data_IF_798560323389
#
_entry.id   IF_798560323389
#
_cell.length_a   1.000
_cell.length_b   1.000
_cell.length_c   1.000
_cell.angle_alpha   90.00
_cell.angle_beta   90.00
_cell.angle_gamma   90.00
#
_symmetry.space_group_name_H-M   'P 1'
#
loop_
_entity.id
_entity.type
_entity.pdbx_description
1 polymer ?
#
# COMPACT_ATOMS: atom_id res chain seq x y z
N UNK A 1 33.10 11.40 1.07
CA UNK A 1 31.78 11.03 2.20
C UNK A 1 30.90 12.45 3.20
N UNK A 2 29.86 12.51 3.12
CA UNK A 2 28.89 13.46 3.93
C UNK A 2 29.56 14.30 4.88
N UNK A 3 30.30 13.82 5.97
CA UNK A 3 30.96 14.49 7.25
C UNK A 3 32.12 15.27 6.81
N UNK A 4 32.68 15.35 5.48
CA UNK A 4 33.67 15.86 4.83
C UNK A 4 33.49 17.63 4.60
N UNK A 5 31.79 17.70 4.09
CA UNK A 5 31.37 18.79 3.94
C UNK A 5 31.41 19.83 4.53
N UNK A 6 31.98 20.09 6.09
CA UNK A 6 32.19 20.81 6.75
C UNK A 6 31.12 22.12 6.91
N UNK A 7 30.11 21.52 7.77
CA UNK A 7 28.97 22.56 7.95
C UNK A 7 27.66 21.62 8.84
N UNK A 8 26.88 21.80 8.84
CA UNK A 8 25.68 21.34 9.73
C UNK A 8 24.82 20.64 8.24
N UNK A 9 24.22 19.19 8.56
CA UNK A 9 24.03 18.51 7.51
C UNK A 9 22.76 18.39 7.49
N UNK A 10 22.04 18.60 6.20
CA UNK A 10 20.67 18.03 6.45
C UNK A 10 20.41 16.79 5.55
N UNK A 11 19.56 16.08 5.57
CA UNK A 11 18.55 14.81 4.83
C UNK A 11 17.50 13.73 5.07
N UNK A 12 17.36 13.45 4.24
CA UNK A 12 16.03 12.43 4.61
C UNK A 12 16.50 10.78 4.12
N UNK A 13 16.25 10.04 5.41
CA UNK A 13 16.33 8.37 4.98
C UNK A 13 15.37 8.08 5.17
N UNK A 14 15.23 7.02 3.75
CA UNK A 14 13.40 6.14 3.79
C UNK A 14 13.68 4.79 3.63
N UNK A 15 13.27 4.42 5.17
CA UNK A 15 13.04 2.62 5.32
C UNK A 15 12.19 2.23 4.46
N UNK A 16 12.54 1.44 4.02
CA UNK A 16 11.25 -0.09 3.50
C UNK A 16 10.67 -0.46 4.32
N UNK A 17 10.98 -1.36 5.04
CA UNK A 17 10.83 -1.64 6.38
C UNK A 17 12.33 -1.83 7.62
N UNK A 18 11.39 -2.46 9.19
CA UNK A 18 12.24 -2.39 9.64
C UNK A 18 13.15 -4.08 10.20
N UNK A 19 13.58 -4.84 9.03
CA UNK A 19 14.43 -5.68 9.37
C UNK A 19 15.77 -5.52 9.57
N UNK A 20 16.46 -6.14 9.83
CA UNK A 20 18.07 -6.07 10.56
C UNK A 20 18.65 -5.44 9.81
N UNK A 21 18.74 -6.12 8.45
CA UNK A 21 19.52 -5.87 7.56
C UNK A 21 19.24 -4.64 6.86
N UNK A 22 18.55 -4.10 6.95
CA UNK A 22 17.71 -2.64 6.30
C UNK A 22 17.86 -1.73 7.23
N UNK A 23 18.28 -1.80 8.66
CA UNK A 23 18.28 -0.62 9.97
C UNK A 23 19.59 -0.55 10.56
N UNK A 24 20.28 -2.34 10.74
CA UNK A 24 21.25 -2.06 10.95
C UNK A 24 22.65 -1.05 10.96
N UNK A 25 22.45 -0.62 9.72
CA UNK A 25 23.73 0.62 9.65
C UNK A 25 22.90 1.88 10.01
N UNK A 26 21.86 2.42 11.02
CA UNK A 26 21.55 3.70 11.45
C UNK A 26 22.25 3.86 12.84
N UNK A 27 22.26 2.95 13.69
CA UNK A 27 23.45 3.05 14.85
C UNK A 27 24.93 3.43 14.31
N UNK A 28 25.33 3.57 13.11
CA UNK A 28 26.45 3.87 12.84
C UNK A 28 26.98 4.92 12.10
N UNK A 29 25.49 5.68 11.52
CA UNK A 29 25.64 6.46 10.12
C UNK A 29 26.29 7.64 10.65
N UNK A 30 26.94 8.31 10.65
CA UNK A 30 28.44 9.34 11.14
C UNK A 30 27.68 10.33 11.49
N UNK A 31 26.48 10.53 10.49
CA UNK A 31 26.21 12.16 10.26
C UNK A 31 24.72 12.47 11.72
N UNK A 32 24.77 11.28 12.17
CA UNK A 32 23.35 11.62 13.56
C UNK A 32 24.35 12.43 14.25
N UNK A 33 25.71 12.05 14.70
CA UNK A 33 26.60 12.60 15.56
C UNK A 33 27.36 13.73 15.31
N UNK A 34 26.48 14.24 14.26
CA UNK A 34 27.64 15.75 14.11
C UNK A 34 26.10 17.00 14.66
N UNK A 35 27.04 17.62 15.53
CA UNK A 35 26.16 18.77 16.16
C UNK A 35 25.43 19.83 15.11
N UNK A 36 24.31 20.31 15.29
CA UNK A 36 23.04 21.14 14.81
C UNK A 36 22.94 19.78 13.08
N UNK A 37 23.25 18.62 13.02
CA UNK A 37 22.68 18.21 11.68
C UNK A 37 21.56 18.15 12.10
N UNK A 38 20.73 18.02 10.73
CA UNK A 38 18.86 17.41 11.05
C UNK A 38 18.76 16.98 9.97
N UNK A 39 17.79 15.86 10.68
CA UNK A 39 17.32 14.36 9.87
C UNK A 39 15.95 13.76 9.87
N UNK A 40 15.48 14.00 8.69
CA UNK A 40 14.01 13.29 8.67
C UNK A 40 13.96 12.40 8.68
N UNK A 41 13.41 11.40 9.02
CA UNK A 41 13.70 9.59 9.25
C UNK A 41 11.94 9.22 8.55
N UNK A 42 12.18 8.36 7.69
CA UNK A 42 10.76 7.62 6.85
C UNK A 42 10.78 6.58 7.09
N UNK A 43 9.48 5.75 6.92
CA UNK A 43 9.82 4.07 7.10
C UNK A 43 7.90 3.84 7.65
N UNK A 44 7.49 2.60 7.57
CA UNK A 44 6.62 1.86 7.84
C UNK A 44 5.57 2.53 9.17
N UNK A 45 4.55 3.12 9.04
CA UNK A 45 3.88 3.50 10.50
C UNK A 45 3.47 1.52 10.83
N UNK A 46 3.93 1.31 11.92
CA UNK A 46 3.63 0.10 12.63
C UNK A 46 2.09 0.81 13.42
N UNK A 47 1.41 -0.46 13.63
CA UNK A 47 0.29 -0.81 14.65
C UNK A 47 0.14 -0.52 16.03
N UNK A 48 1.62 -1.16 16.31
CA UNK A 48 1.69 -1.57 17.69
C UNK A 48 3.07 -0.54 18.04
N UNK A 49 3.74 -0.07 17.41
CA UNK A 49 4.63 1.01 17.86
C UNK A 49 5.63 1.65 16.18
N UNK A 50 5.80 3.07 16.74
CA UNK A 50 6.14 3.95 16.37
C UNK A 50 7.71 3.62 15.33
N UNK A 51 7.94 4.34 14.38
CA UNK A 51 9.22 3.85 13.83
C UNK A 51 10.08 4.18 14.74
N UNK A 52 10.16 5.55 15.64
CA UNK A 52 11.20 6.17 16.66
C UNK A 52 11.48 4.73 17.25
N UNK A 53 9.99 4.00 18.22
CA UNK A 53 10.44 3.21 19.03
C UNK A 53 10.86 1.97 18.72
N UNK A 54 10.86 1.71 17.62
CA UNK A 54 11.46 0.65 16.88
C UNK A 54 13.03 0.45 16.45
N UNK A 55 13.42 2.08 15.85
CA UNK A 55 14.83 2.55 15.73
C UNK A 55 15.69 2.72 17.56
N UNK A 56 14.59 3.10 18.05
CA UNK A 56 15.43 3.36 19.57
C UNK A 56 15.67 1.93 20.57
N UNK A 57 14.94 1.12 20.05
CA UNK A 57 15.04 -0.94 20.55
C UNK A 57 16.18 -1.04 20.86
N UNK A 58 17.47 -0.93 19.12
CA UNK A 58 18.53 -1.42 19.19
C UNK A 58 19.30 -0.57 19.13
N UNK A 59 19.34 0.49 19.83
CA UNK A 59 20.08 1.24 20.26
C UNK A 59 19.89 1.71 21.96
N UNK A 60 19.21 0.66 22.51
CA UNK A 60 19.40 0.52 24.27
C UNK A 60 20.58 0.27 24.95
N UNK A 61 20.98 0.97 25.89
CA UNK A 61 22.25 0.74 26.56
C UNK A 61 22.92 -0.43 26.42
N UNK A 62 21.99 -2.08 26.81
CA UNK A 62 22.40 -3.25 26.30
C UNK A 62 23.12 -3.73 25.26
N UNK A 63 22.47 -2.83 24.53
CA UNK A 63 23.10 -3.20 23.07
C UNK A 63 24.10 -2.63 22.41
N UNK A 64 23.86 -1.22 22.96
CA UNK A 64 24.52 -0.35 21.86
C UNK A 64 25.22 0.84 23.29
N UNK A 65 25.95 1.65 23.26
CA UNK A 65 27.09 2.55 24.27
C UNK A 65 25.67 4.08 24.32
N UNK A 66 25.13 4.34 23.24
CA UNK A 66 24.89 5.40 22.26
C UNK A 66 23.27 5.17 22.39
N UNK A 67 21.82 5.96 23.30
CA UNK A 67 20.62 5.79 22.96
C UNK A 67 20.38 6.89 22.04
N UNK A 68 19.36 6.32 21.54
CA UNK A 68 18.55 7.62 20.32
C UNK A 68 18.30 9.45 20.79
N UNK A 69 17.67 9.54 22.14
CA UNK A 69 17.81 10.76 22.56
C UNK A 69 19.62 11.23 23.40
N UNK A 70 21.09 10.48 22.41
CA UNK A 70 21.88 10.83 23.04
C UNK A 70 22.62 11.28 21.57
N UNK A 71 21.99 11.27 20.94
CA UNK A 71 21.91 11.61 19.07
C UNK A 71 22.71 13.42 18.95
N UNK A 72 23.76 13.74 18.54
CA UNK A 72 24.06 15.51 18.53
C UNK A 72 22.82 16.07 17.41
N UNK A 73 22.86 15.39 16.17
CA UNK A 73 22.06 15.55 15.36
C UNK A 73 20.23 15.90 15.71
N UNK A 74 19.11 16.65 15.60
CA UNK A 74 17.89 16.94 15.23
C UNK A 74 17.29 15.46 14.30
N UNK A 75 16.66 15.10 14.93
CA UNK A 75 15.73 13.67 14.04
C UNK A 75 14.37 14.03 14.34
N UNK A 76 13.86 13.67 13.06
CA UNK A 76 12.18 14.07 13.26
C UNK A 76 11.59 12.59 12.51
N UNK A 77 11.29 11.93 13.10
CA UNK A 77 10.15 10.30 12.82
C UNK A 77 9.34 11.10 11.69
N UNK A 78 8.85 10.20 11.06
CA UNK A 78 7.48 10.44 10.17
C UNK A 78 7.30 8.89 9.52
N UNK A 79 6.05 8.53 10.72
CA UNK A 79 5.08 6.80 10.36
C UNK A 79 4.51 7.36 8.92
N UNK A 80 4.75 6.39 7.89
CA UNK A 80 4.15 6.59 6.59
C UNK A 80 3.18 5.30 6.30
N UNK A 81 2.08 5.42 5.50
CA UNK A 81 1.19 4.95 4.96
C UNK A 81 1.33 4.93 3.50
N UNK A 82 0.63 4.02 2.98
CA UNK A 82 0.10 4.45 1.08
C UNK A 82 0.00 5.77 0.86
N UNK A 83 0.33 6.53 0.03
CA UNK A 83 0.36 7.77 0.05
C UNK A 83 1.03 8.48 -1.04
N UNK A 84 0.78 10.05 -1.14
CA UNK A 84 2.09 10.74 -1.44
C UNK A 84 2.42 12.09 -0.95
N UNK A 85 3.72 12.30 -1.07
CA UNK A 85 4.26 13.61 -0.20
C UNK A 85 5.42 13.93 -0.68
N UNK A 86 6.01 15.46 -0.58
CA UNK A 86 7.01 15.88 -1.43
C UNK A 86 8.45 15.73 0.14
N UNK A 87 9.55 15.79 -1.11
CA UNK A 87 10.55 16.26 -0.11
C UNK A 87 11.38 17.29 -1.16
N UNK A 88 11.58 18.50 -0.34
CA UNK A 88 12.09 19.81 -1.20
C UNK A 88 11.01 19.68 -2.84
N UNK A 89 12.05 19.14 -3.56
CA UNK A 89 11.38 19.11 -4.89
C UNK A 89 11.29 17.92 -5.85
N UNK A 90 11.17 16.49 -5.04
CA UNK A 90 11.07 14.95 -5.09
C UNK A 90 9.59 14.65 -4.63
N UNK A 91 8.92 14.48 -5.40
CA UNK A 91 7.69 13.71 -4.71
C UNK A 91 7.70 12.44 -4.92
N UNK A 92 7.39 12.20 -3.83
CA UNK A 92 7.14 10.81 -3.29
C UNK A 92 5.84 10.03 -3.44
N UNK A 93 5.67 8.65 -4.03
CA UNK A 93 4.80 8.13 -3.60
C UNK A 93 5.01 6.85 -3.21
N UNK A 94 4.00 6.53 -1.60
CA UNK A 94 4.56 4.92 -1.00
C UNK A 94 3.26 4.05 -1.41
N UNK A 95 3.99 3.04 -1.58
CA UNK A 95 3.24 1.89 -1.12
C UNK A 95 3.65 0.44 -0.83
N UNK A 96 2.68 -0.38 0.35
CA UNK A 96 2.94 -1.62 0.81
C UNK A 96 3.14 -2.80 -0.30
N UNK A 97 3.88 -3.31 0.09
CA UNK A 97 4.61 -3.93 -0.81
C UNK A 97 4.00 -5.81 -0.07
N UNK A 98 4.45 -6.68 -0.70
CA UNK A 98 3.96 -7.94 -0.40
C UNK A 98 4.95 -8.83 0.47
N UNK A 99 5.79 -8.54 1.81
CA UNK A 99 6.23 -8.91 2.37
C UNK A 99 5.65 -9.59 4.10
N UNK A 100 6.49 -9.92 4.53
CA UNK A 100 6.53 -10.57 5.72
C UNK A 100 6.27 -9.78 6.80
N UNK A 101 6.65 -8.42 7.08
CA UNK A 101 6.72 -7.26 7.62
C UNK A 101 6.02 -6.27 6.96
N UNK A 102 5.66 -4.94 7.34
CA UNK A 102 5.10 -4.14 7.06
C UNK A 102 6.29 -3.06 6.08
N UNK A 103 6.03 -3.48 4.80
CA UNK A 103 7.05 -3.33 3.57
C UNK A 103 6.66 -2.26 2.75
N UNK A 104 7.17 -0.63 2.55
CA UNK A 104 6.95 -0.05 1.90
C UNK A 104 8.14 0.39 0.55
N UNK A 105 7.31 0.40 -0.97
CA UNK A 105 7.91 0.75 -1.94
C UNK A 105 7.90 2.00 -2.16
N UNK A 106 8.83 2.66 -2.89
CA UNK A 106 9.22 4.51 -2.66
C UNK A 106 9.51 4.66 -3.85
N UNK A 107 8.14 5.33 -4.68
CA UNK A 107 8.73 6.28 -6.68
C UNK A 107 8.54 7.55 -5.85
N UNK A 108 9.86 7.53 -6.65
CA UNK A 108 10.62 8.89 -6.06
C UNK A 108 10.67 10.24 -7.96
N UNK A 109 9.72 11.00 -8.02
CA UNK A 109 9.56 11.46 -9.26
C UNK A 109 10.07 12.84 -9.22
N UNK A 110 11.27 13.72 -9.88
CA UNK A 110 12.24 14.47 -10.19
C UNK A 110 11.53 14.86 -11.23
N UNK A 111 11.34 15.92 -11.94
CA UNK A 111 11.34 16.59 -13.17
C UNK A 111 10.83 16.17 -14.45
N UNK A 112 11.76 15.26 -14.99
CA UNK A 112 11.03 14.12 -16.14
C UNK A 112 11.86 12.76 -15.28
N UNK A 113 12.42 12.75 -14.45
CA UNK A 113 13.11 11.67 -13.96
C UNK A 113 12.18 10.66 -12.68
N UNK A 114 12.06 9.04 -13.28
CA UNK A 114 11.34 8.33 -12.11
C UNK A 114 11.97 7.32 -12.04
N UNK A 115 12.12 7.21 -10.08
CA UNK A 115 13.49 6.04 -9.65
C UNK A 115 12.00 5.37 -9.04
N UNK A 116 12.10 3.77 -9.09
CA UNK A 116 11.24 3.17 -7.98
C UNK A 116 12.04 2.03 -7.24
N UNK A 117 12.19 2.37 -6.03
CA UNK A 117 12.60 1.53 -5.41
C UNK A 117 11.13 0.44 -4.69
N UNK A 118 11.86 -1.06 -4.39
CA UNK A 118 11.05 -2.10 -4.47
C UNK A 118 11.37 -3.19 -4.40
N UNK A 119 12.57 -3.82 -2.98
CA UNK A 119 13.36 -4.53 -2.37
C UNK A 119 12.06 -5.35 -1.58
N UNK A 120 11.93 -6.40 -1.56
CA UNK A 120 11.73 -7.44 -0.36
C UNK A 120 9.91 -7.38 -0.86
N UNK A 121 9.63 -7.36 -1.97
CA UNK A 121 8.55 -7.76 -2.35
C UNK A 121 8.39 -9.26 -3.17
N UNK A 122 7.48 -9.83 -2.86
CA UNK A 122 6.86 -11.09 -3.21
C UNK A 122 5.53 -11.55 -3.89
N UNK A 123 5.57 -11.90 -5.44
CA UNK A 123 4.83 -11.71 -6.12
C UNK A 123 3.51 -12.54 -5.67
N UNK A 124 2.69 -11.25 -5.90
CA UNK A 124 0.81 -11.83 -5.12
C UNK A 124 0.12 -13.64 -6.39
N UNK A 125 0.82 -13.33 -7.19
CA UNK A 125 0.31 -14.56 -8.25
C UNK A 125 0.97 -15.67 -8.12
N UNK A 126 0.92 -17.01 -8.20
CA UNK A 126 1.62 -17.99 -7.77
C UNK A 126 1.55 -18.73 -9.39
N UNK A 127 1.20 -18.60 -10.02
CA UNK A 127 1.46 -19.03 -11.45
C UNK A 127 2.19 -18.48 -12.62
N UNK A 128 3.89 -18.76 -12.68
CA UNK A 128 4.59 -18.71 -13.98
C UNK A 128 3.95 -18.41 -15.23
N UNK A 129 4.11 -17.27 -15.62
CA UNK A 129 4.66 -17.41 -17.41
C UNK A 129 3.46 -17.14 -17.89
N UNK A 130 2.02 -16.28 -17.57
CA UNK A 130 0.53 -16.14 -17.60
C UNK A 130 0.16 -14.85 -17.70
N UNK A 131 0.75 -13.95 -18.71
CA UNK A 131 0.70 -12.41 -18.88
C UNK A 131 -0.82 -11.77 -18.59
N UNK A 132 -1.98 -12.58 -19.47
CA UNK A 132 -2.93 -12.14 -19.41
C UNK A 132 -4.32 -12.61 -18.40
N UNK A 133 -4.18 -13.31 -17.17
CA UNK A 133 -4.40 -13.82 -15.91
C UNK A 133 -3.50 -12.86 -14.78
N UNK A 134 -3.08 -12.13 -15.21
CA UNK A 134 -2.23 -11.48 -13.90
C UNK A 134 -2.65 -11.00 -12.64
N UNK A 135 -2.71 -11.43 -11.56
CA UNK A 135 -3.47 -11.27 -10.70
C UNK A 135 -3.65 -9.52 -10.20
N UNK A 136 -4.46 -9.00 -9.95
CA UNK A 136 -4.81 -7.61 -9.56
C UNK A 136 -3.79 -7.08 -9.22
N UNK A 137 -3.16 -7.92 -7.60
CA UNK A 137 -2.01 -6.99 -7.07
C UNK A 137 -0.72 -6.62 -7.65
N UNK A 138 -0.84 -8.04 -8.64
CA UNK A 138 0.67 -8.00 -9.13
C UNK A 138 0.64 -7.08 -10.41
N UNK A 139 -0.54 -6.08 -10.83
CA UNK A 139 -0.92 -5.40 -11.85
C UNK A 139 -0.62 -4.20 -11.25
N UNK A 140 -1.54 -4.18 -9.98
CA UNK A 140 -1.08 -2.81 -9.35
C UNK A 140 0.27 -2.63 -8.80
N UNK A 141 1.10 -3.42 -8.65
CA UNK A 141 2.14 -3.57 -8.74
C UNK A 141 3.51 -3.09 -9.67
N UNK A 142 2.50 -3.56 -10.84
CA UNK A 142 3.27 -3.07 -12.49
C UNK A 142 3.06 -1.75 -12.59
N UNK A 143 1.75 -1.23 -11.96
CA UNK A 143 1.07 0.29 -12.48
C UNK A 143 2.43 1.13 -11.45
N UNK A 144 2.78 0.86 -10.19
CA UNK A 144 3.51 1.52 -9.14
C UNK A 144 4.87 1.52 -10.43
N UNK A 145 5.36 0.85 -10.69
CA UNK A 145 6.40 0.79 -11.46
C UNK A 145 6.49 1.19 -12.95
N UNK A 146 5.31 1.73 -13.33
CA UNK A 146 5.00 2.23 -14.43
C UNK A 146 6.20 2.99 -14.98
N UNK A 147 6.59 2.81 -16.38
CA UNK A 147 7.52 4.00 -17.03
C UNK A 147 8.65 4.27 -16.18
N UNK A 148 9.19 3.87 -15.39
CA UNK A 148 10.45 4.50 -14.37
C UNK A 148 11.55 4.23 -15.04
N UNK A 149 12.29 5.71 -14.96
CA UNK A 149 14.17 5.51 -15.81
C UNK A 149 14.65 4.38 -15.04
N UNK A 150 14.28 4.12 -13.99
CA UNK A 150 14.98 3.16 -13.05
C UNK A 150 14.09 2.43 -12.25
N UNK A 151 14.01 1.06 -12.17
CA UNK A 151 13.19 0.37 -10.92
C UNK A 151 14.68 -0.50 -10.13
N UNK A 152 15.00 -0.06 -8.75
CA UNK A 152 15.83 -1.35 -7.73
C UNK A 152 14.34 -2.59 -7.43
N UNK A 153 14.81 -3.40 -8.19
CA UNK A 153 13.85 -4.69 -7.51
C UNK A 153 14.67 -5.50 -6.60
N UNK A 154 14.70 -6.38 -5.33
CA UNK A 154 15.11 -7.69 -5.25
C UNK A 154 14.41 -8.37 -6.23
N UNK A 155 15.57 -9.35 -6.46
CA UNK A 155 15.52 -10.80 -7.32
C UNK A 155 16.50 -12.22 -6.59
N UNK A 156 15.99 -11.96 -5.64
CA UNK A 156 16.86 -12.90 -4.32
C UNK A 156 16.87 -14.27 -5.24
N UNK A 157 15.67 -14.92 -6.06
CA UNK A 157 15.35 -16.41 -6.45
C UNK A 157 15.46 -16.23 -7.94
N UNK A 158 15.48 -17.68 -8.63
CA UNK A 158 15.22 -17.82 -9.77
C UNK A 158 13.64 -18.72 -9.26
N UNK A 159 12.75 -18.86 -10.25
CA UNK A 159 11.68 -19.37 -10.47
C UNK A 159 11.92 -21.17 -9.75
N UNK A 160 13.14 -21.69 -10.11
CA UNK A 160 13.06 -22.61 -9.07
C UNK A 160 13.66 -23.16 -7.88
N UNK A 161 13.73 -22.01 -7.36
CA UNK A 161 14.21 -21.42 -5.89
C UNK A 161 13.35 -20.99 -5.15
N UNK A 162 12.33 -20.34 -5.43
CA UNK A 162 11.30 -19.61 -4.96
C UNK A 162 10.30 -20.55 -5.10
N UNK A 163 10.30 -21.59 -5.55
CA UNK A 163 9.03 -22.47 -5.17
C UNK A 163 9.08 -23.55 -3.97
N UNK A 164 10.60 -23.21 -2.84
CA UNK A 164 10.60 -23.59 -1.96
C UNK A 164 10.66 -22.01 -0.96
N UNK A 165 11.00 -21.20 -1.11
CA UNK A 165 11.02 -19.66 -0.81
C UNK A 165 9.84 -19.35 -0.73
N UNK A 166 8.61 -19.63 -0.46
CA UNK A 166 7.33 -18.98 -0.83
C UNK A 166 7.06 -18.35 0.55
N UNK A 167 6.52 -17.00 0.28
CA UNK A 167 6.31 -16.96 2.12
C UNK A 167 7.33 -15.96 2.37
N UNK A 168 8.60 -16.45 1.76
CA UNK A 168 9.51 -15.38 2.18
C UNK A 168 9.53 -13.51 2.02
N UNK A 169 8.69 -13.79 1.05
CA UNK A 169 8.63 -12.19 0.93
C UNK A 169 10.17 -11.51 -0.16
N UNK A 170 10.43 -12.53 -0.96
CA UNK A 170 11.11 -11.87 -1.95
C UNK A 170 10.78 -12.68 -3.31
N UNK A 171 11.30 -12.03 -4.57
CA UNK A 171 11.10 -12.72 -5.84
C UNK A 171 11.86 -13.24 -6.71
N UNK A 172 11.12 -14.21 -7.18
CA UNK A 172 12.30 -14.50 -8.56
C UNK A 172 12.70 -13.63 -9.35
N UNK A 173 13.63 -13.69 -10.17
CA UNK A 173 14.24 -13.00 -11.68
C UNK A 173 13.60 -12.83 -12.59
N UNK A 174 12.47 -13.96 -12.95
CA UNK A 174 11.65 -14.09 -13.96
C UNK A 174 10.83 -13.13 -13.91
N UNK A 175 10.22 -13.50 -12.99
CA UNK A 175 8.77 -12.41 -12.33
C UNK A 175 9.24 -10.85 -12.60
N UNK A 176 10.36 -10.57 -11.96
CA UNK A 176 10.77 -9.16 -11.86
C UNK A 176 10.97 -8.83 -13.64
N UNK A 177 11.30 -9.24 -14.11
CA UNK A 177 11.58 -9.27 -15.92
C UNK A 177 10.19 -8.99 -16.23
N UNK A 178 8.94 -10.28 -15.79
CA UNK A 178 7.99 -9.95 -16.60
C UNK A 178 7.41 -8.86 -15.84
N UNK A 179 7.17 -8.49 -14.97
CA UNK A 179 6.72 -7.05 -14.19
C UNK A 179 7.29 -5.71 -15.04
N UNK A 180 8.64 -5.67 -14.98
CA UNK A 180 8.97 -4.46 -15.72
C UNK A 180 8.75 -4.78 -16.88
N UNK A 181 8.84 -5.48 -17.53
CA UNK A 181 8.27 -5.55 -18.89
C UNK A 181 6.97 -5.00 -19.59
N UNK A 182 5.86 -5.19 -18.19
CA UNK A 182 4.36 -4.91 -18.10
C UNK A 182 4.55 -3.43 -18.23
N UNK A 183 5.21 -2.80 -17.44
CA UNK A 183 5.34 -1.41 -16.72
C UNK A 183 5.70 -0.93 -17.68
N UNK A 184 6.58 -1.23 -18.75
CA UNK A 184 7.45 -0.07 -19.34
C UNK A 184 8.49 0.56 -18.92
N UNK A 185 9.23 -0.25 -17.93
CA UNK A 185 10.57 -0.05 -17.24
C UNK A 185 11.35 0.15 -17.80
N UNK A 186 12.44 1.57 -18.12
CA UNK A 186 13.55 1.66 -19.31
C UNK A 186 15.02 0.83 -18.66
N UNK A 187 15.03 1.04 -17.45
CA UNK A 187 16.48 0.14 -16.27
C UNK A 187 16.07 -0.68 -15.40
N UNK A 188 16.30 -1.97 -14.97
CA UNK A 188 16.07 -2.39 -13.90
C UNK A 188 17.38 -3.20 -13.13
N UNK A 189 17.23 -2.51 -12.15
CA UNK A 189 18.57 -3.02 -11.35
C UNK A 189 17.87 -3.96 -10.15
N UNK A 190 18.90 -5.30 -10.52
CA UNK A 190 18.39 -6.51 -9.59
C UNK A 190 19.08 -6.39 -8.25
N UNK A 191 18.55 -6.22 -7.09
CA UNK A 191 19.23 -5.91 -6.07
C UNK A 191 18.62 -7.37 -4.82
N UNK A 192 19.46 -7.30 -3.68
CA UNK A 192 18.85 -8.24 -2.93
C UNK A 192 19.28 -9.43 -3.02
N UNK A 193 20.50 -9.57 -4.06
CA UNK A 193 20.93 -11.22 -4.29
C UNK A 193 21.13 -12.09 -2.78
N UNK A 194 21.13 -13.68 -3.38
CA UNK A 194 20.92 -14.48 -2.42
C UNK A 194 22.65 -14.75 -1.93
N UNK A 195 22.72 -14.52 -0.49
CA UNK A 195 23.93 -14.10 0.20
C UNK A 195 25.47 -15.35 -0.25
N UNK A 196 24.43 -16.51 -0.58
CA UNK A 196 25.81 -17.89 -1.08
C UNK A 196 25.43 -17.69 -3.04
N UNK A 197 25.17 -16.77 -3.38
CA UNK A 197 25.38 -16.64 -4.62
C UNK A 197 26.43 -15.79 -4.81
N UNK A 198 27.26 -16.37 -6.04
CA UNK A 198 28.52 -16.24 -6.42
C UNK A 198 28.31 -15.10 -7.53
N UNK A 199 29.39 -14.19 -8.17
CA UNK A 199 29.60 -13.23 -9.23
C UNK A 199 29.11 -13.91 -10.54
N UNK A 200 30.10 -15.27 -10.72
CA UNK A 200 29.78 -16.04 -11.73
C UNK A 200 28.37 -16.73 -12.32
N UNK A 201 27.64 -16.55 -11.12
CA UNK A 201 26.36 -17.50 -11.32
C UNK A 201 24.97 -16.49 -11.48
N UNK A 202 25.00 -14.64 -10.57
CA UNK A 202 24.31 -13.52 -11.28
C UNK A 202 24.89 -13.21 -12.66
N UNK A 203 26.28 -13.39 -12.81
CA UNK A 203 26.21 -13.09 -14.37
C UNK A 203 25.31 -13.69 -15.18
N UNK A 204 25.44 -15.03 -15.11
CA UNK A 204 24.63 -16.31 -15.48
C UNK A 204 22.73 -15.51 -15.35
N UNK A 205 22.56 -15.34 -14.72
CA UNK A 205 21.15 -14.95 -14.50
C UNK A 205 20.78 -13.49 -15.44
N UNK A 206 21.57 -12.81 -14.98
CA UNK A 206 21.15 -11.42 -16.02
C UNK A 206 21.49 -11.54 -17.25
N UNK A 207 22.07 -12.58 -17.77
CA UNK A 207 22.41 -12.69 -18.88
C UNK A 207 21.36 -13.52 -20.08
N UNK A 208 20.91 -14.90 -18.83
CA UNK A 208 19.64 -15.44 -19.65
C UNK A 208 18.30 -14.31 -19.59
N UNK A 209 17.95 -13.29 -18.30
CA UNK A 209 17.09 -12.79 -18.95
C UNK A 209 17.62 -11.26 -19.70
N UNK A 210 18.81 -11.05 -20.05
CA UNK A 210 19.12 -10.17 -21.18
C UNK A 210 18.85 -10.92 -22.61
N UNK A 211 18.83 -12.12 -22.64
CA UNK A 211 18.71 -13.06 -24.23
C UNK A 211 17.24 -12.92 -23.83
N UNK A 212 16.33 -13.63 -23.32
CA UNK A 212 15.02 -13.48 -23.37
C UNK A 212 14.60 -12.08 -23.45
N UNK A 213 14.48 -10.93 -23.10
CA UNK A 213 14.36 -9.60 -23.16
C UNK A 213 14.70 -9.49 -25.03
N UNK A 214 16.00 -9.86 -25.40
CA UNK A 214 16.39 -9.31 -26.81
C UNK A 214 15.58 -10.30 -27.81
N UNK A 215 15.36 -11.83 -27.33
CA UNK A 215 14.41 -12.62 -28.19
C UNK A 215 13.17 -11.73 -28.36
N UNK A 216 12.53 -11.72 -26.99
CA UNK A 216 11.24 -11.19 -27.20
C UNK A 216 11.31 -9.44 -27.79
N UNK A 217 12.17 -8.46 -28.12
CA UNK A 217 11.82 -7.31 -28.74
C UNK A 217 11.63 -6.22 -27.35
N UNK A 218 11.82 -6.52 -26.05
CA UNK A 218 12.11 -5.42 -25.55
C UNK A 218 13.13 -4.85 -25.00
N UNK A 219 13.28 -3.27 -25.01
CA UNK A 219 14.08 -2.39 -24.55
C UNK A 219 14.11 -2.47 -23.49
N UNK A 220 13.92 -2.80 -22.57
CA UNK A 220 14.45 -2.58 -21.15
C UNK A 220 15.60 -3.26 -20.47
N UNK A 221 16.36 -2.36 -19.99
CA UNK A 221 18.15 -3.08 -19.64
C UNK A 221 17.79 -3.77 -18.25
N UNK A 222 18.64 -4.62 -18.05
CA UNK A 222 18.36 -5.05 -16.61
C UNK A 222 20.16 -5.37 -16.71
N UNK A 223 20.48 -5.53 -15.83
CA UNK A 223 21.88 -5.43 -14.50
C UNK A 223 21.40 -5.57 -13.26
N UNK A 224 22.58 -6.76 -12.52
CA UNK A 224 22.97 -6.65 -11.20
C UNK A 224 23.33 -5.44 -10.85
N UNK A 225 22.85 -4.76 -9.27
CA UNK A 225 23.31 -3.98 -8.31
C UNK A 225 23.82 -3.66 -7.87
N UNK A 226 25.23 -3.81 -7.83
CA UNK A 226 26.62 -3.65 -6.73
C UNK A 226 27.05 -2.65 -6.18
N UNK A 227 27.63 -2.91 -5.24
CA UNK A 227 28.55 -1.84 -3.95
C UNK A 227 29.12 -1.07 -4.80
N UNK A 228 29.50 0.36 -4.36
CA UNK A 228 29.92 1.57 -4.94
C UNK A 228 29.27 1.85 -6.50
N UNK A 229 28.47 0.87 -7.18
CA UNK A 229 27.87 1.14 -8.46
C UNK A 229 26.56 2.74 -7.95
N UNK A 230 27.42 4.02 -9.43
CA UNK A 230 26.66 5.14 -9.80
C UNK A 230 25.96 5.02 -10.79
N UNK A 231 24.75 5.49 -10.37
CA UNK A 231 23.73 5.65 -11.86
C UNK A 231 23.15 7.28 -12.51
N UNK A 232 23.60 7.65 -13.38
CA UNK A 232 23.13 8.98 -13.70
C UNK A 232 21.35 9.39 -14.77
N UNK A 233 20.71 9.77 -14.00
CA UNK A 233 19.54 9.67 -14.76
C UNK A 233 19.24 11.45 -15.27
N UNK A 234 18.46 11.54 -16.21
CA UNK A 234 18.41 13.10 -16.94
C UNK A 234 17.24 13.47 -16.55
N UNK A 235 17.38 14.82 -15.68
CA UNK A 235 16.54 15.63 -15.38
C UNK A 235 16.12 16.50 -15.94
N UNK A 236 15.69 16.26 -17.05
CA UNK A 236 15.02 17.45 -17.99
C UNK A 236 14.20 18.23 -17.61
N UNK A 237 14.07 20.15 -17.58
CA UNK A 237 13.58 20.52 -16.57
C UNK A 237 11.80 20.99 -16.97
N UNK A 238 11.06 19.83 -18.17
CA UNK A 238 10.47 21.08 -18.82
C UNK A 238 9.26 21.36 -17.62
N UNK A 239 8.81 20.71 -16.96
CA UNK A 239 8.24 20.75 -15.73
C UNK A 239 8.72 20.61 -14.33
N UNK A 240 9.31 21.53 -13.60
CA UNK A 240 10.06 21.48 -12.38
C UNK A 240 8.49 22.79 -11.68
N UNK A 241 8.02 21.34 -11.16
CA UNK A 241 6.75 21.95 -10.38
C UNK A 241 7.48 22.93 -8.82
N UNK A 242 7.20 23.97 -8.48
CA UNK A 242 7.67 25.05 -7.50
C UNK A 242 6.56 24.76 -6.26
N UNK A 243 6.77 23.36 -5.79
CA UNK A 243 5.93 23.33 -4.70
C UNK A 243 6.31 24.03 -3.45
N UNK A 244 5.56 24.64 -2.43
CA UNK A 244 5.60 25.55 -1.62
C UNK A 244 5.89 24.11 -0.44
N UNK A 245 7.31 24.13 0.17
CA UNK A 245 7.33 24.01 1.97
C UNK A 245 5.97 23.63 2.58
N UNK A 246 5.20 22.84 1.95
CA UNK A 246 4.19 22.12 3.44
C UNK A 246 4.32 21.96 4.36
N UNK A 247 3.91 22.23 5.77
CA UNK A 247 4.42 21.41 6.95
C UNK A 247 3.56 20.01 6.88
N UNK A 248 4.15 18.85 6.82
CA UNK A 248 4.05 17.69 6.54
C UNK A 248 3.47 17.05 8.06
N UNK A 249 1.86 16.97 8.47
CA UNK A 249 2.06 16.70 9.61
C UNK A 249 2.32 15.37 10.10
N UNK A 250 2.88 15.09 11.36
CA UNK A 250 3.37 13.99 11.76
C UNK A 250 2.49 13.11 12.19
N UNK A 251 1.37 13.06 11.72
CA UNK A 251 0.54 12.34 12.24
C UNK A 251 -0.14 11.74 10.79
N UNK A 252 -0.48 10.59 10.51
CA UNK A 252 -1.36 9.94 9.55
C UNK A 252 -2.24 10.51 10.39
N UNK A 253 -3.40 11.36 9.24
CA UNK A 253 -4.71 11.46 10.23
C UNK A 253 -5.42 10.08 10.45
N UNK A 254 -4.95 9.03 9.90
CA UNK A 254 -5.74 7.54 10.30
C UNK A 254 -5.47 6.63 11.21
N UNK A 255 -4.46 7.29 12.20
CA UNK A 255 -4.06 6.15 13.30
C UNK A 255 -5.38 6.47 14.25
N UNK A 256 -6.45 7.27 14.56
CA UNK A 256 -7.40 6.89 15.46
C UNK A 256 -8.04 5.80 14.43
N UNK A 257 -8.52 6.32 12.82
CA UNK A 257 -9.34 5.08 12.34
C UNK A 257 -9.24 3.61 12.32
N UNK A 258 -7.98 3.55 12.35
CA UNK A 258 -7.57 1.92 13.00
C UNK A 258 -7.86 1.43 13.73
N UNK A 259 -7.22 2.45 15.22
CA UNK A 259 -8.15 1.80 16.30
C UNK A 259 -9.70 1.78 16.41
N UNK A 260 -10.41 2.36 15.96
CA UNK A 260 -11.65 1.87 15.76
C UNK A 260 -11.99 0.99 14.33
N UNK A 261 -11.33 0.43 13.74
CA UNK A 261 -11.57 -0.79 12.99
C UNK A 261 -11.65 -2.04 13.46
N UNK A 262 -12.39 -3.27 12.82
CA UNK A 262 -12.79 -4.71 13.57
C UNK A 262 -12.45 -5.79 12.37
N UNK A 263 -11.73 -6.21 12.74
CA UNK A 263 -11.86 -7.66 12.04
C UNK A 263 -12.73 -8.96 12.12
N UNK A 264 -13.56 -9.35 11.21
CA UNK A 264 -14.83 -10.51 11.29
C UNK A 264 -13.64 -11.57 10.53
N UNK A 265 -13.46 -13.07 11.30
CA UNK A 265 -13.03 -14.28 11.05
C UNK A 265 -14.35 -15.29 10.97
N UNK A 266 -14.86 -15.41 9.68
CA UNK A 266 -15.07 -16.73 9.30
C UNK A 266 -14.58 -18.25 9.02
N UNK A 267 -13.72 -18.51 10.04
CA UNK A 267 -13.18 -20.02 10.19
C UNK A 267 -14.20 -21.10 11.23
N UNK A 268 -14.08 -22.19 10.62
CA UNK A 268 -14.55 -23.53 11.27
C UNK A 268 -13.55 -24.20 11.93
N UNK A 269 -12.01 -23.76 11.40
CA UNK A 269 -10.98 -24.66 12.28
C UNK A 269 -10.28 -24.21 13.51
N UNK A 270 -10.47 -24.57 14.80
CA UNK A 270 -10.27 -23.89 15.83
C UNK A 270 -9.32 -23.42 16.56
N UNK A 271 -7.94 -24.14 15.40
CA UNK A 271 -6.35 -23.72 15.83
C UNK A 271 -6.39 -23.02 14.81
N UNK A 272 -7.10 -22.70 13.63
CA UNK A 272 -6.47 -21.36 12.96
C UNK A 272 -7.03 -20.63 13.21
N UNK A 273 -8.40 -20.65 14.14
CA UNK A 273 -8.90 -19.11 14.43
C UNK A 273 -8.30 -18.97 15.64
N UNK A 274 -7.70 -19.93 16.39
CA UNK A 274 -6.33 -19.18 17.35
C UNK A 274 -5.52 -17.85 16.54
N UNK A 275 -4.69 -19.01 16.10
CA UNK A 275 -3.66 -18.63 15.11
C UNK A 275 -4.21 -16.59 14.82
N UNK A 276 -4.96 -17.02 14.14
CA UNK A 276 -5.59 -15.52 12.97
C UNK A 276 -6.28 -14.60 14.49
N UNK A 277 -6.48 -14.96 15.32
CA UNK A 277 -6.63 -13.87 15.75
C UNK A 277 -5.55 -13.53 16.92
N UNK A 278 -4.68 -13.98 17.33
CA UNK A 278 -3.42 -13.71 17.30
C UNK A 278 -2.44 -12.33 16.41
N UNK A 279 -2.38 -12.97 15.17
CA UNK A 279 -2.01 -12.10 14.21
C UNK A 279 -3.13 -11.13 14.15
N UNK A 280 -3.85 -10.95 14.34
CA UNK A 280 -4.59 -9.58 14.32
C UNK A 280 -5.05 -8.79 15.61
N UNK A 281 -4.30 -9.26 16.07
CA UNK A 281 -4.23 -8.90 18.13
C UNK A 281 -3.26 -7.71 17.49
N UNK A 282 -3.88 -6.61 17.75
CA UNK A 282 -3.13 -4.63 17.78
C UNK A 282 -4.14 -4.04 18.51
N UNK A 283 -3.43 -3.20 19.49
CA UNK A 283 -3.87 -2.41 20.50
C UNK A 283 -5.37 -1.88 19.47
N UNK A 284 -6.86 -1.37 19.77
CA UNK A 284 -7.89 -1.12 19.21
C UNK A 284 -8.23 -1.63 18.53
N UNK A 285 -7.80 -2.50 17.88
CA UNK A 285 -8.68 -3.86 16.52
C UNK A 285 -9.34 -4.53 17.33
N UNK A 286 -10.89 -4.45 17.31
CA UNK A 286 -11.45 -5.77 17.86
C UNK A 286 -12.05 -7.13 16.65
N UNK A 287 -11.71 -8.13 17.16
CA UNK A 287 -11.48 -9.40 16.38
C UNK A 287 -13.44 -9.81 17.03
N UNK A 288 -13.95 -10.31 15.93
CA UNK A 288 -15.27 -11.27 15.95
C UNK A 288 -14.79 -12.38 15.21
N UNK A 289 -15.78 -13.53 16.04
CA UNK A 289 -15.41 -14.83 15.05
C UNK A 289 -16.80 -15.48 14.89
N UNK A 290 -17.21 -15.90 13.67
CA UNK A 290 -18.31 -16.59 12.84
C UNK A 290 -18.04 -18.12 13.12
N UNK A 291 -18.58 -18.98 13.44
CA UNK A 291 -18.42 -20.25 13.05
C UNK A 291 -19.21 -21.00 12.10
N UNK A 292 -19.79 -20.20 11.53
CA UNK A 292 -20.29 -20.82 10.14
C UNK A 292 -20.87 -20.08 8.85
N UNK A 293 -21.04 -19.91 7.66
CA UNK A 293 -20.89 -19.51 6.46
C UNK A 293 -22.36 -18.10 6.46
N UNK A 294 -23.00 -18.93 7.29
CA UNK A 294 -24.23 -18.02 7.42
C UNK A 294 -24.29 -16.65 8.76
N UNK A 295 -23.58 -17.43 9.34
CA UNK A 295 -23.06 -16.20 10.61
C UNK A 295 -22.32 -15.26 10.47
N UNK A 296 -21.59 -15.69 9.37
CA UNK A 296 -20.28 -14.83 8.93
C UNK A 296 -20.73 -13.80 7.91
N UNK A 297 -21.66 -14.01 7.35
CA UNK A 297 -22.81 -12.86 6.48
C UNK A 297 -23.62 -12.06 7.24
N UNK A 298 -24.21 -12.54 8.51
CA UNK A 298 -25.00 -11.80 9.49
C UNK A 298 -24.27 -10.93 9.58
N UNK A 299 -23.15 -11.22 10.71
CA UNK A 299 -22.28 -10.64 11.21
C UNK A 299 -21.74 -9.26 10.16
N UNK A 300 -21.09 -9.93 8.97
CA UNK A 300 -20.41 -8.38 8.56
C UNK A 300 -21.47 -7.76 7.89
N UNK A 301 -22.71 -7.83 7.85
CA UNK A 301 -23.85 -7.39 7.80
C UNK A 301 -23.97 -6.01 9.30
N UNK A 302 -24.00 -6.64 9.98
CA UNK A 302 -24.24 -5.73 11.62
C UNK A 302 -22.94 -4.97 11.89
N UNK A 303 -21.71 -6.00 12.10
CA UNK A 303 -20.37 -5.34 12.76
C UNK A 303 -20.27 -4.29 11.81
N UNK A 304 -20.04 -4.06 10.61
CA UNK A 304 -19.12 -3.52 9.96
C UNK A 304 -17.86 -3.53 9.60
N UNK A 305 -17.35 -4.78 9.40
CA UNK A 305 -15.59 -5.24 10.06
C UNK A 305 -15.14 -3.97 8.37
N UNK A 306 -14.13 -3.91 8.73
CA UNK A 306 -12.73 -3.46 8.30
C UNK A 306 -11.80 -4.24 7.49
N UNK A 307 -11.97 -5.63 8.22
CA UNK A 307 -11.15 -6.67 6.78
C UNK A 307 -11.95 -7.58 7.31
N UNK A 308 -12.11 -9.07 6.60
CA UNK A 308 -12.84 -10.33 6.55
C UNK A 308 -11.94 -11.27 6.39
N UNK A 309 -11.46 -12.19 7.19
CA UNK A 309 -10.73 -13.49 7.18
C UNK A 309 -11.61 -14.74 6.98
N UNK A 310 -11.45 -15.29 5.99
CA UNK A 310 -12.26 -16.40 5.58
C UNK A 310 -11.85 -17.65 5.46
N UNK A 311 -11.69 -18.56 5.98
CA UNK A 311 -11.70 -19.91 5.74
C UNK A 311 -12.32 -20.64 4.60
N UNK A 312 -11.16 -20.84 3.16
CA UNK A 312 -12.01 -22.11 2.71
C UNK A 312 -11.73 -23.25 2.46
N UNK A 313 -12.83 -24.23 3.23
CA UNK A 313 -12.66 -25.34 3.20
C UNK A 313 -13.91 -25.92 3.22
N UNK A 314 -14.16 -26.34 2.02
CA UNK A 314 -15.11 -27.55 2.08
C UNK A 314 -16.13 -28.45 2.31
N UNK A 315 -15.37 -28.83 3.87
CA UNK A 315 -16.01 -29.35 4.72
C UNK A 315 -16.51 -28.47 6.23
N UNK A 316 -16.44 -27.25 6.23
CA UNK A 316 -16.44 -25.91 6.94
C UNK A 316 -17.25 -25.22 6.09
N UNK A 317 -16.17 -24.00 6.54
CA UNK A 317 -17.03 -22.94 5.82
C UNK A 317 -16.33 -23.18 4.36
N UNK A 318 -17.51 -23.02 3.15
CA UNK A 318 -16.86 -22.59 1.92
C UNK A 318 -16.74 -21.04 1.64
N UNK A 319 -15.24 -20.68 2.12
CA UNK A 319 -15.06 -19.35 1.65
C UNK A 319 -15.40 -19.08 0.61
N UNK A 320 -15.35 -19.41 -0.57
CA UNK A 320 -15.64 -18.85 -1.61
C UNK A 320 -17.44 -18.46 -2.03
N UNK A 321 -18.28 -19.30 -1.39
CA UNK A 321 -19.91 -18.98 -1.74
C UNK A 321 -19.74 -17.90 -0.64
N UNK A 322 -18.70 -18.05 0.33
CA UNK A 322 -19.21 -16.90 1.36
C UNK A 322 -18.90 -15.74 0.82
N UNK A 323 -17.92 -15.77 0.54
CA UNK A 323 -17.16 -14.41 -0.62
C UNK A 323 -18.01 -13.76 -1.51
N UNK A 324 -18.64 -14.52 -2.41
CA UNK A 324 -19.66 -14.48 -3.82
C UNK A 324 -20.66 -14.01 -2.78
N UNK A 325 -21.65 -14.37 -1.64
CA UNK A 325 -22.38 -13.67 -1.49
C UNK A 325 -22.19 -12.35 -0.56
N UNK A 326 -21.01 -12.39 -0.05
CA UNK A 326 -20.68 -10.47 0.32
C UNK A 326 -20.77 -10.05 -0.46
N UNK A 327 -19.94 -10.51 -1.91
CA UNK A 327 -19.76 -9.38 -2.71
C UNK A 327 -21.28 -9.08 -3.80
N UNK A 328 -22.29 -9.67 -3.59
CA UNK A 328 -24.04 -9.39 -3.81
C UNK A 328 -24.33 -8.41 -3.62
N UNK A 329 -24.58 -8.06 -1.95
CA UNK A 329 -25.21 -7.70 -1.53
C UNK A 329 -25.10 -5.73 -1.66
N UNK A 330 -26.18 -5.32 -1.59
CA UNK A 330 -26.73 -3.91 -1.79
C UNK A 330 -25.34 -2.93 -1.30
N UNK A 331 -25.02 -3.78 -0.15
CA UNK A 331 -24.40 -1.98 0.98
C UNK A 331 -22.55 -2.49 -0.18
N UNK A 332 -22.98 -1.27 -0.59
CA UNK A 332 -21.56 -0.53 -1.38
C UNK A 332 -19.84 -0.63 -0.53
N UNK A 333 -20.26 -0.87 1.39
CA UNK A 333 -19.21 -0.80 1.87
C UNK A 333 -18.57 -1.83 1.97
N UNK A 334 -19.90 -2.76 2.57
CA UNK A 334 -19.50 -4.38 2.53
C UNK A 334 -19.08 -5.14 1.10
N UNK A 335 -19.51 -4.53 0.12
CA UNK A 335 -19.02 -5.26 -1.15
C UNK A 335 -17.54 -5.05 -1.60
N UNK A 336 -16.92 -3.97 -0.73
CA UNK A 336 -15.82 -3.25 -0.33
C UNK A 336 -14.94 -3.72 0.17
N UNK A 337 -14.85 -4.11 1.30
CA UNK A 337 -14.69 -4.76 2.77
C UNK A 337 -12.98 -5.74 1.91
N UNK A 338 -12.32 -5.63 2.23
CA UNK A 338 -11.37 -6.03 1.92
C UNK A 338 -11.27 -8.03 2.43
N UNK A 339 -10.88 -9.07 1.73
CA UNK A 339 -11.58 -10.42 2.15
C UNK A 339 -9.72 -11.00 1.62
N UNK A 340 -9.64 -11.86 3.27
CA UNK A 340 -8.09 -12.15 3.10
C UNK A 340 -8.67 -14.14 3.33
N UNK A 341 -8.49 -14.63 2.29
CA UNK A 341 -8.77 -15.98 2.01
C UNK A 341 -7.82 -16.70 2.69
N UNK A 342 -7.72 -17.79 3.53
CA UNK A 342 -7.08 -18.47 4.25
C UNK A 342 -7.03 -20.33 3.79
N UNK A 343 -6.36 -20.82 2.97
CA UNK A 343 -6.57 -22.21 2.26
C UNK A 343 -4.89 -22.72 2.14
N UNK A 344 -5.35 -24.33 2.38
CA UNK A 344 -3.94 -24.89 1.99
C UNK A 344 -3.62 -24.79 0.24
N UNK A 345 -3.82 -24.40 -0.69
CA UNK A 345 -3.98 -23.90 -1.51
C UNK A 345 -4.92 -22.82 -2.47
N UNK A 346 -3.92 -22.04 -3.18
CA UNK A 346 -4.86 -21.28 -4.58
C UNK A 346 -5.57 -21.70 -5.08
N UNK A 347 -6.89 -20.45 -5.27
CA UNK A 347 -7.61 -21.32 -6.35
C UNK A 347 -8.33 -19.59 -7.35
N UNK A 348 -6.89 -19.61 -7.67
CA UNK A 348 -6.89 -18.28 -8.41
C UNK A 348 -8.01 -18.12 -9.09
N UNK A 349 -8.60 -18.85 -9.89
CA UNK A 349 -9.78 -18.44 -11.20
C UNK A 349 -10.93 -18.14 -10.25
N UNK A 350 -11.44 -18.83 -9.21
CA UNK A 350 -12.55 -18.85 -8.69
C UNK A 350 -12.38 -18.02 -7.70
N UNK A 351 -11.21 -17.66 -7.00
CA UNK A 351 -10.81 -16.50 -6.14
C UNK A 351 -11.28 -14.92 -6.59
N UNK A 352 -10.36 -15.32 -8.01
CA UNK A 352 -10.52 -13.79 -8.46
C UNK A 352 -12.10 -13.73 -9.22
N UNK A 353 -13.18 -14.20 -9.54
CA UNK A 353 -14.56 -14.34 -10.04
C UNK A 353 -15.25 -14.04 -8.78
N UNK A 354 -14.67 -14.88 -7.71
CA UNK A 354 -15.55 -14.25 -6.09
C UNK A 354 -15.09 -13.13 -5.77
N UNK A 355 -14.51 -12.49 -6.19
CA UNK A 355 -14.14 -10.91 -5.70
C UNK A 355 -12.98 -11.12 -4.16
N UNK A 356 -12.48 -12.83 -4.01
CA UNK A 356 -10.97 -12.56 -2.84
C UNK A 356 -10.38 -11.52 -3.39
N UNK A 357 -9.87 -11.25 -1.86
CA UNK A 357 -8.53 -9.95 -2.25
C UNK A 357 -6.78 -10.34 -2.02
N UNK A 358 -7.16 -11.04 -1.11
CA UNK A 358 -5.87 -11.61 -1.18
C UNK A 358 -5.62 -13.28 -0.66
N UNK A 359 -4.75 -14.48 -0.99
CA UNK A 359 -4.59 -15.15 0.09
C UNK A 359 -3.60 -15.54 1.07
N UNK A 360 -3.95 -16.30 1.66
CA UNK A 360 -2.93 -16.34 2.93
C UNK A 360 -2.84 -17.71 2.86
N UNK A 361 -1.75 -18.50 2.44
CA UNK A 361 -1.64 -20.01 1.96
C UNK A 361 -0.79 -20.45 3.65
N UNK A 362 -1.52 -21.63 3.62
CA UNK A 362 -0.74 -22.76 4.92
C UNK A 362 -0.05 -23.53 4.44
N UNK A 363 0.85 -23.55 5.61
CA UNK A 363 1.22 -22.87 6.25
C UNK A 363 1.93 -21.64 6.46
N UNK A 364 1.95 -20.83 7.30
CA UNK A 364 2.49 -19.67 7.57
C UNK A 364 2.42 -18.94 8.99
N UNK A 365 3.99 -18.37 9.03
CA UNK A 365 4.20 -17.52 10.34
C UNK A 365 3.15 -16.28 10.58
N UNK A 366 2.65 -16.88 12.37
CA UNK A 366 1.80 -15.42 12.58
C UNK A 366 2.03 -14.41 12.24
N UNK A 367 3.57 -13.80 12.10
CA UNK A 367 4.02 -13.02 11.84
C UNK A 367 4.25 -12.27 10.36
N UNK A 368 3.85 -13.65 9.60
CA UNK A 368 3.66 -13.27 7.91
C UNK A 368 1.77 -12.82 8.16
N UNK A 369 1.04 -13.70 8.21
CA UNK A 369 -0.48 -13.19 9.11
C UNK A 369 -0.37 -11.97 9.20
N UNK A 370 -0.16 -11.49 10.66
CA UNK A 370 -0.24 -10.40 10.92
C UNK A 370 0.60 -9.33 9.99
N UNK A 371 0.97 -9.52 9.31
CA UNK A 371 1.61 -8.01 8.45
C UNK A 371 0.91 -7.96 7.45
N UNK A 372 0.03 -8.99 6.56
CA UNK A 372 -1.03 -9.12 5.82
C UNK A 372 -2.07 -8.15 6.56
N UNK A 373 -2.60 -8.47 7.77
CA UNK A 373 -3.74 -8.17 8.13
C UNK A 373 -3.60 -6.96 8.31
N UNK A 374 -2.33 -6.55 9.00
CA UNK A 374 -2.38 -4.87 9.61
C UNK A 374 -2.00 -3.85 8.18
N UNK A 375 -1.45 -4.52 7.03
CA UNK A 375 -1.11 -3.95 5.46
C UNK A 375 -2.65 -3.70 4.97
N UNK A 376 -3.89 -4.32 4.98
CA UNK A 376 -5.18 -4.57 4.75
C UNK A 376 -5.72 -3.38 5.72
N UNK A 377 -6.12 -4.03 6.83
CA UNK A 377 -6.18 -2.69 7.85
C UNK A 377 -5.76 -1.31 7.76
N UNK A 378 -4.46 -1.09 7.41
CA UNK A 378 -4.09 0.66 6.94
C UNK A 378 -5.12 0.50 5.66
N UNK A 379 -4.72 0.01 4.73
CA UNK A 379 -5.45 0.04 3.63
C UNK A 379 -6.80 0.87 3.44
N UNK A 380 -7.35 -0.10 4.25
CA UNK A 380 -8.97 0.42 4.75
C UNK A 380 -9.04 1.35 4.88
N UNK A 381 -8.13 1.68 6.15
CA UNK A 381 -8.69 2.66 7.19
C UNK A 381 -7.92 4.00 6.03
N UNK A 382 -6.78 3.68 5.25
CA UNK A 382 -6.82 5.04 4.21
C UNK A 382 -8.09 5.80 3.03
N UNK A 383 -8.53 4.23 2.62
CA UNK A 383 -10.18 4.42 1.71
C UNK A 383 -10.60 5.26 1.97
N UNK A 384 -11.11 5.12 3.66
CA UNK A 384 -12.05 5.71 4.21
C UNK A 384 -11.41 7.16 5.12
N UNK A 385 -10.26 7.87 4.78
CA UNK A 385 -9.87 8.69 5.08
C UNK A 385 -11.25 9.61 5.44
N UNK A 386 -11.85 10.21 6.41
CA UNK A 386 -12.81 11.37 6.48
C UNK A 386 -12.21 12.11 5.88
N UNK A 387 -12.92 12.75 4.83
CA UNK A 387 -12.23 14.23 4.55
C UNK A 387 -12.44 15.28 5.80
N UNK A 388 -11.19 15.91 6.09
CA UNK A 388 -11.11 16.43 7.04
C UNK A 388 -12.43 17.73 7.37
N UNK A 389 -12.78 18.31 8.68
CA UNK A 389 -14.03 19.25 8.11
C UNK A 389 -12.97 20.73 7.73
N UNK A 390 -13.63 21.49 6.96
CA UNK A 390 -12.46 22.71 6.73
C UNK A 390 -12.86 23.59 8.31
N UNK A 391 -12.16 24.49 7.91
CA UNK A 391 -11.76 24.80 9.42
C UNK A 391 -12.66 26.48 9.45
N UNK A 392 -13.93 26.55 8.29
CA UNK A 392 -15.26 27.32 8.66
C UNK A 392 -16.14 26.42 7.88
N UNK A 393 -16.41 25.16 8.61
CA UNK A 393 -17.18 23.80 8.25
C UNK A 393 -18.80 24.85 8.59
N UNK A 394 -18.42 25.28 9.89
CA UNK A 394 -20.26 26.48 10.45
C UNK A 394 -20.57 27.23 9.53
N UNK A 395 -19.43 27.61 9.09
CA UNK A 395 -20.12 28.81 7.82
C UNK A 395 -20.72 28.80 6.60
N UNK A 396 -20.15 27.21 6.18
CA UNK A 396 -20.00 26.66 4.98
C UNK A 396 -21.66 26.01 5.09
N UNK A 397 -21.86 25.09 5.94
CA UNK A 397 -23.37 24.65 6.31
C UNK A 397 -24.28 26.15 6.33
N UNK A 398 -24.11 26.98 6.97
CA UNK A 398 -25.27 28.39 7.20
C UNK A 398 -25.18 28.54 5.83
N UNK A 399 -24.26 28.65 4.93
CA UNK A 399 -23.98 29.30 3.71
C UNK A 399 -25.49 28.24 2.77
N UNK A 400 -25.07 26.87 3.20
CA UNK A 400 -25.78 25.54 1.96
C UNK A 400 -27.03 26.11 2.81
N UNK A 401 -27.76 25.90 4.56
CA UNK A 401 -28.87 26.01 4.24
C UNK A 401 -29.55 27.56 4.11
N UNK A 402 -28.80 28.34 3.55
CA UNK A 402 -29.30 29.54 3.23
C UNK A 402 -29.68 29.65 1.66
N UNK A 403 -29.49 28.30 1.29
CA UNK A 403 -30.09 28.07 -0.09
C UNK A 403 -30.71 27.61 -0.25
N UNK A 404 -31.25 26.76 1.00
CA UNK A 404 -32.71 26.37 0.83
C UNK A 404 -33.05 24.96 -0.63
N UNK A 405 -31.93 24.59 -0.68
CA UNK A 405 -32.40 23.99 -1.97
C UNK A 405 -31.86 22.54 -1.54
N UNK A 406 -31.45 22.08 -0.71
CA UNK A 406 -31.48 20.63 0.42
C UNK A 406 -32.58 19.89 0.28
N UNK A 407 -33.21 18.65 -0.12
CA UNK A 407 -34.01 17.86 -0.01
C UNK A 407 -35.87 18.61 -0.72
N UNK A 408 -35.34 19.73 -1.75
CA UNK A 408 -36.06 20.04 -2.98
C UNK A 408 -36.26 18.90 -4.19
N UNK A 409 -37.15 19.08 -4.72
CA UNK A 409 -37.84 18.43 -5.91
C UNK A 409 -36.86 18.40 -6.98
N UNK A 410 -37.07 17.38 -7.91
CA UNK A 410 -35.89 17.64 -9.02
C UNK A 410 -36.08 18.53 -9.87
N UNK A 411 -35.04 19.76 -10.48
CA UNK A 411 -35.29 20.59 -11.37
C UNK A 411 -34.60 20.41 -12.80
N UNK A 412 -35.21 20.62 -14.13
CA UNK A 412 -35.02 20.35 -15.18
C UNK A 412 -33.60 21.17 -15.29
N UNK A 413 -33.65 22.10 -15.05
CA UNK A 413 -32.33 23.00 -14.87
C UNK A 413 -31.36 22.67 -15.04
N UNK A 414 -30.98 21.90 -13.59
CA UNK A 414 -29.71 20.74 -13.27
C UNK A 414 -29.82 19.48 -13.82
N UNK A 415 -30.85 18.54 -14.23
CA UNK A 415 -30.98 17.56 -14.72
C UNK A 415 -30.51 17.89 -16.24
N UNK A 416 -30.63 19.14 -17.14
CA UNK A 416 -29.77 19.13 -18.24
C UNK A 416 -28.30 19.24 -18.11
N UNK A 417 -27.67 19.96 -17.23
CA UNK A 417 -26.37 20.27 -16.82
C UNK A 417 -25.60 18.78 -15.98
N UNK A 418 -26.25 17.99 -15.94
CA UNK A 418 -25.73 16.62 -15.69
C UNK A 418 -25.78 15.76 -16.83
N UNK A 419 -26.81 15.77 -17.33
CA UNK A 419 -27.17 15.08 -18.66
C UNK A 419 -26.02 15.65 -19.76
N UNK A 420 -25.61 16.85 -19.99
CA UNK A 420 -24.87 17.31 -21.06
C UNK A 420 -23.33 16.98 -20.26
N UNK A 421 -23.46 17.29 -19.16
CA UNK A 421 -21.82 16.58 -19.09
C UNK A 421 -21.34 15.77 -19.05
N UNK A 422 -22.18 14.66 -18.50
CA UNK A 422 -22.40 13.18 -19.08
C UNK A 422 -21.98 13.15 -20.88
N UNK A 423 -22.74 13.44 -21.37
CA UNK A 423 -22.77 13.13 -22.85
C UNK A 423 -21.44 14.31 -23.49
N UNK A 424 -21.04 14.91 -22.77
CA UNK A 424 -19.75 15.94 -23.25
C UNK A 424 -18.57 15.27 -23.22
N UNK A 425 -18.22 14.65 -21.83
CA UNK A 425 -17.37 13.88 -21.17
C UNK A 425 -17.28 12.16 -21.50
N UNK A 426 -18.05 11.86 -21.46
CA UNK A 426 -18.51 10.95 -22.62
C UNK A 426 -18.06 9.79 -21.19
N UNK A 427 -18.83 10.19 -19.80
CA UNK A 427 -19.02 9.69 -18.77
C UNK A 427 -20.24 8.56 -18.55
N UNK A 428 -20.22 7.51 -18.03
CA UNK A 428 -22.27 7.26 -17.52
C UNK A 428 -22.11 7.74 -16.07
N UNK A 429 -21.76 8.46 -15.53
CA UNK A 429 -22.61 9.30 -14.17
C UNK A 429 -21.48 10.67 -14.41
N UNK A 430 -22.68 11.57 -13.81
CA UNK A 430 -22.29 12.85 -14.06
C UNK A 430 -23.49 13.46 -12.61
N UNK A 431 -23.18 14.28 -11.74
CA UNK A 431 -23.81 14.92 -10.22
C UNK A 431 -23.66 16.06 -10.54
N UNK A 432 -24.66 16.62 -9.91
CA UNK A 432 -24.95 18.12 -8.83
C UNK A 432 -25.28 17.71 -7.64
N UNK A 433 -23.69 17.69 -6.54
CA UNK A 433 -23.51 17.27 -5.22
C UNK A 433 -23.51 18.08 -4.26
N UNK A 434 -24.30 18.15 -3.23
CA UNK A 434 -24.22 19.56 -1.99
C UNK A 434 -23.43 18.32 -1.35
N UNK A 435 -22.66 18.84 0.02
CA UNK A 435 -22.13 17.90 0.97
C UNK A 435 -22.97 18.66 2.03
N UNK A 436 -24.01 18.19 2.78
CA UNK A 436 -24.79 18.64 4.09
C UNK A 436 -23.59 18.29 5.40
N UNK A 437 -24.13 18.17 6.82
CA UNK A 437 -23.06 17.87 7.95
C UNK A 437 -23.25 16.24 7.70
N UNK A 438 -23.63 15.55 7.50
CA UNK A 438 -23.74 13.98 7.40
C UNK A 438 -23.85 12.97 6.34
N UNK A 439 -24.42 13.97 5.08
CA UNK A 439 -24.47 13.25 4.01
C UNK A 439 -24.13 14.33 2.40
N UNK A 440 -23.75 13.26 1.74
CA UNK A 440 -23.63 14.17 0.62
C UNK A 440 -25.45 13.60 -0.49
N UNK A 441 -25.80 14.72 -0.68
CA UNK A 441 -27.03 15.37 -1.41
C UNK A 441 -27.16 15.47 -3.00
N UNK A 442 -27.37 14.86 -4.01
CA UNK A 442 -27.75 14.87 -5.34
C UNK A 442 -28.58 15.57 -5.81
N UNK A 443 -28.69 17.20 -5.85
CA UNK A 443 -29.59 18.13 -6.08
C UNK A 443 -29.87 17.14 -8.08
N UNK A 444 -28.94 16.92 -8.69
CA UNK A 444 -29.08 16.32 -9.92
C UNK A 444 -28.16 15.04 -9.97
N UNK A 445 -28.69 14.67 -10.76
CA UNK A 445 -28.11 12.59 -10.93
C UNK A 445 -28.26 12.38 -12.40
N UNK A 446 -27.24 12.07 -13.03
CA UNK A 446 -27.40 10.96 -14.11
C UNK A 446 -26.72 9.93 -13.51
N UNK A 447 -27.20 8.70 -14.24
CA UNK A 447 -26.26 7.43 -14.58
C UNK A 447 -26.30 6.90 -13.13
N UNK A 448 -26.85 6.98 -12.04
CA UNK A 448 -27.17 6.54 -10.68
C UNK A 448 -28.58 6.45 -9.77
N UNK A 449 -29.09 5.12 -9.48
CA UNK A 449 -30.09 5.34 -9.03
C UNK A 449 -30.22 5.57 -7.71
N UNK A 450 -29.75 6.99 -7.24
CA UNK A 450 -29.70 7.27 -5.93
C UNK A 450 -29.61 8.57 -5.40
N UNK A 451 -30.57 8.92 -4.70
CA UNK A 451 -30.51 10.42 -4.76
C UNK A 451 -29.59 11.15 -3.34
N UNK A 452 -28.84 10.70 -2.46
CA UNK A 452 -28.00 10.79 -1.51
C UNK A 452 -26.99 9.19 -1.71
N UNK A 453 -26.12 9.76 -0.29
CA UNK A 453 -24.97 9.25 -0.01
C UNK A 453 -24.59 9.59 1.57
N UNK A 454 -23.70 8.70 2.42
CA UNK A 454 -23.21 9.28 3.55
C UNK A 454 -22.22 10.08 3.27
N UNK A 455 -22.08 10.89 3.94
CA UNK A 455 -20.52 11.76 3.84
C UNK A 455 -19.22 10.83 3.89
N UNK A 456 -19.48 10.26 4.48
CA UNK A 456 -17.99 9.34 5.02
C UNK A 456 -17.51 8.33 3.68
N UNK A 457 -18.45 8.43 2.46
CA UNK A 457 -18.76 7.57 1.13
C UNK A 457 -18.65 8.74 0.12
N UNK A 458 -18.64 10.50 0.53
CA UNK A 458 -18.14 11.73 -0.26
C UNK A 458 -17.04 11.49 -0.80
N UNK A 459 -16.22 11.50 -2.00
CA UNK A 459 -15.69 11.68 -2.63
C UNK A 459 -15.14 13.40 -2.42
N UNK A 460 -16.50 14.16 -2.47
CA UNK A 460 -16.09 15.94 -2.95
C UNK A 460 -16.03 15.95 -1.04
N UNK A 461 -16.36 15.72 -0.11
CA UNK A 461 -15.94 15.91 1.14
C UNK A 461 -14.29 16.48 1.34
N UNK A 462 -13.74 15.18 0.07
CA UNK A 462 -11.87 15.99 -0.11
C UNK A 462 -11.88 16.34 -0.64
N UNK A 463 -12.60 17.59 -1.47
CA UNK A 463 -12.43 18.31 -2.94
C UNK A 463 -12.93 19.50 -2.59
N UNK A 464 -13.66 19.92 -1.48
CA UNK A 464 -14.32 20.92 -0.59
C UNK A 464 -13.85 21.91 0.12
#
# INVERSE_FOLDING_TARGET
>A
MLTEAGGPLRGSILFSHTHWDHIQGFPFFAPLFVPGGRWDIYGPAGLSQSLRDTLAGQMEHIYFPVTLDELDASILFHDLVEGSFDIDDIRITTRYLNHPALTLGYRLEMGSACVVYACDHEPHSRLPGQKAQMHELDRRHSEFLANADLVIHDAQYTDKEYANHRGWGHSPVEYVSEIGQLAGVKRMAFSHHDPGRTDDALDQIVESVRSDLKEKGFPMHVFAAADGQVMELDISSATTRKISRGKFSTTPATAPAVKDSSVLMGVSDAGLALVLTEAARVEGVRTTHALDAASTVRMAKSARPGLILLEDQPAGIDGLSVCRSLRSEQDLRLKQVPIIMVAGRERTTEGMAAGVTQWLITPFSVQYARAQIQAWLWRSACRWIRAALPADEEKRLAALRGLSILDTQSEERFDRITRVAAAVGDVPIALVSLVDHDRQWFKSCHGLGVTETSRELSFCGHVV
#
